data_IF_194365091413
#
_entry.id   IF_194365091413
#
_cell.length_a   1.000
_cell.length_b   1.000
_cell.length_c   1.000
_cell.angle_alpha   90.00
_cell.angle_beta   90.00
_cell.angle_gamma   90.00
#
_symmetry.space_group_name_H-M   'P 1'
#
loop_
_entity.id
_entity.type
_entity.pdbx_description
1 polymer ?
#
# COMPACT_ATOMS: atom_id res chain seq x y z
N UNK A 1 -8.83 -47.90 -0.69
CA UNK A 1 -7.61 -46.98 -0.50
C UNK A 1 -8.45 -45.91 0.26
N UNK A 2 -7.64 -45.33 1.17
CA UNK A 2 -7.44 -43.73 1.56
C UNK A 2 -7.64 -42.44 1.46
N UNK A 3 -8.97 -41.92 1.02
CA UNK A 3 -9.03 -40.70 0.57
C UNK A 3 -7.95 -39.74 1.63
N UNK A 4 -7.05 -38.82 1.09
CA UNK A 4 -6.23 -38.34 1.21
C UNK A 4 -6.42 -36.80 0.34
N UNK A 5 -7.34 -36.19 0.66
CA UNK A 5 -8.03 -34.88 0.07
C UNK A 5 -8.51 -33.26 0.99
N UNK A 6 -8.45 -33.42 2.19
CA UNK A 6 -9.66 -33.15 2.96
C UNK A 6 -8.98 -31.79 3.94
N UNK A 7 -7.64 -31.63 3.93
CA UNK A 7 -6.87 -30.74 4.69
C UNK A 7 -6.70 -29.21 4.00
N UNK A 8 -6.04 -29.59 2.95
CA UNK A 8 -6.31 -28.16 1.91
C UNK A 8 -7.28 -27.33 1.46
N UNK A 9 -8.16 -27.41 1.41
CA UNK A 9 -9.81 -27.39 1.36
C UNK A 9 -10.06 -26.69 1.80
N UNK A 10 -9.95 -27.30 3.31
CA UNK A 10 -10.27 -26.74 4.42
C UNK A 10 -9.68 -25.30 4.86
N UNK A 11 -8.25 -25.25 4.57
CA UNK A 11 -7.82 -23.91 4.91
C UNK A 11 -7.90 -22.79 3.99
N UNK A 12 -8.44 -23.30 2.69
CA UNK A 12 -8.70 -22.03 1.84
C UNK A 12 -9.52 -21.18 2.13
N UNK A 13 -11.09 -22.62 2.77
CA UNK A 13 -11.80 -21.52 2.81
C UNK A 13 -12.02 -20.64 4.22
N UNK A 14 -11.16 -21.07 4.84
CA UNK A 14 -10.89 -20.62 6.32
C UNK A 14 -9.83 -18.82 6.16
N UNK A 15 -9.25 -19.01 5.48
CA UNK A 15 -8.73 -17.84 4.21
C UNK A 15 -9.56 -16.86 4.09
N UNK A 16 -10.75 -17.62 3.42
CA UNK A 16 -11.60 -16.75 2.56
C UNK A 16 -12.82 -16.19 3.47
N UNK A 17 -12.93 -16.82 4.35
CA UNK A 17 -13.62 -16.24 5.51
C UNK A 17 -13.44 -15.52 6.41
N UNK A 18 -12.17 -15.26 6.76
CA UNK A 18 -11.24 -13.73 6.94
C UNK A 18 -11.16 -12.90 6.03
N UNK A 19 -11.00 -13.22 5.20
CA UNK A 19 -10.95 -11.71 4.22
C UNK A 19 -12.04 -11.42 3.73
N UNK A 20 -13.34 -12.17 3.84
CA UNK A 20 -14.95 -11.48 3.98
C UNK A 20 -14.67 -10.68 5.15
N UNK A 21 -14.32 -11.22 6.56
CA UNK A 21 -15.00 -10.75 7.88
C UNK A 21 -13.84 -9.62 7.90
N UNK A 22 -12.62 -9.27 7.60
CA UNK A 22 -11.30 -8.41 8.08
C UNK A 22 -11.51 -7.36 6.66
N UNK A 23 -12.05 -7.70 5.63
CA UNK A 23 -12.00 -6.30 4.12
C UNK A 23 -12.41 -6.67 3.43
N UNK A 24 -13.71 -7.27 3.75
CA UNK A 24 -15.14 -6.86 3.45
C UNK A 24 -16.54 -6.20 4.18
N UNK A 25 -16.36 -6.06 5.07
CA UNK A 25 -16.98 -5.62 6.13
C UNK A 25 -17.62 -4.52 6.03
N UNK A 26 -17.00 -3.80 5.27
CA UNK A 26 -17.34 -2.32 5.27
C UNK A 26 -17.89 -2.31 3.59
N UNK A 27 -17.94 -3.08 2.69
CA UNK A 27 -18.00 -3.35 1.69
C UNK A 27 -19.37 -3.36 1.16
N UNK A 28 -19.96 -2.15 0.37
CA UNK A 28 -21.15 -1.95 -0.22
C UNK A 28 -21.57 -2.77 -1.40
N UNK A 29 -21.82 -3.98 -1.19
CA UNK A 29 -22.15 -5.09 -2.42
C UNK A 29 -23.60 -5.14 -2.37
N UNK A 30 -24.18 -4.62 -3.93
CA UNK A 30 -25.83 -4.48 -4.18
C UNK A 30 -26.16 -6.10 -3.60
N UNK A 31 -27.81 -5.38 -2.78
CA UNK A 31 -28.56 -6.44 -1.92
C UNK A 31 -29.02 -7.22 -3.04
N UNK A 32 -29.64 -6.71 -4.20
CA UNK A 32 -30.25 -7.47 -5.47
C UNK A 32 -29.30 -8.65 -5.96
N UNK A 33 -28.40 -8.67 -5.52
CA UNK A 33 -27.65 -9.99 -6.28
C UNK A 33 -27.81 -11.38 -5.91
N UNK A 34 -27.66 -12.20 -6.75
CA UNK A 34 -28.02 -13.11 -6.51
C UNK A 34 -26.84 -14.14 -5.43
N UNK A 35 -27.23 -15.19 -4.45
CA UNK A 35 -26.66 -15.85 -3.60
C UNK A 35 -25.25 -16.65 -4.04
N UNK A 36 -25.57 -16.95 -5.29
CA UNK A 36 -24.48 -17.60 -6.70
C UNK A 36 -23.41 -16.75 -7.24
N UNK A 37 -24.40 -15.56 -7.37
CA UNK A 37 -23.32 -13.90 -8.15
C UNK A 37 -22.60 -13.65 -6.60
N UNK A 38 -22.94 -13.29 -5.35
CA UNK A 38 -22.30 -13.17 -4.84
C UNK A 38 -20.83 -13.38 -4.10
N UNK A 39 -20.90 -15.10 -4.14
CA UNK A 39 -20.44 -15.85 -4.28
C UNK A 39 -19.09 -15.74 -4.76
N UNK A 40 -20.11 -15.57 -6.54
CA UNK A 40 -18.50 -15.22 -7.88
C UNK A 40 -17.62 -14.51 -7.63
N UNK A 41 -18.52 -13.15 -7.06
CA UNK A 41 -17.77 -11.72 -7.06
C UNK A 41 -16.75 -12.10 -5.57
N UNK A 42 -17.09 -12.51 -4.47
CA UNK A 42 -16.30 -12.97 -3.35
C UNK A 42 -15.18 -13.60 -4.20
N UNK A 43 -15.11 -14.56 -5.10
CA UNK A 43 -14.03 -15.18 -5.23
C UNK A 43 -13.01 -14.47 -6.22
N UNK A 44 -13.52 -14.08 -6.96
CA UNK A 44 -13.00 -12.87 -8.01
C UNK A 44 -11.94 -11.89 -7.17
N UNK A 45 -12.78 -11.15 -6.13
CA UNK A 45 -12.43 -10.09 -5.17
C UNK A 45 -10.94 -11.03 -4.48
N UNK A 46 -11.25 -12.25 -4.02
CA UNK A 46 -10.70 -12.86 -2.94
C UNK A 46 -9.33 -13.48 -3.85
N UNK A 47 -9.46 -13.38 -5.09
CA UNK A 47 -8.61 -14.34 -6.32
C UNK A 47 -7.28 -13.14 -6.24
N UNK A 48 -7.53 -11.82 -6.57
CA UNK A 48 -7.22 -11.05 -7.09
C UNK A 48 -7.17 -9.68 -5.86
N UNK A 49 -7.00 -10.39 -4.81
CA UNK A 49 -7.20 -9.10 -3.61
C UNK A 49 -5.52 -8.53 -4.04
N UNK A 50 -4.73 -8.86 -4.46
CA UNK A 50 -3.52 -8.12 -4.44
C UNK A 50 -3.02 -7.33 -5.83
N UNK A 51 -3.79 -6.94 -6.24
CA UNK A 51 -4.56 -6.40 -7.11
C UNK A 51 -4.88 -4.96 -7.05
N UNK A 52 -5.41 -5.04 -6.10
CA UNK A 52 -6.37 -3.93 -5.25
C UNK A 52 -5.60 -2.94 -3.98
N UNK A 53 -5.99 -1.89 -4.11
CA UNK A 53 -4.91 -0.82 -3.07
C UNK A 53 -5.48 -1.58 -1.56
N UNK A 54 -4.40 -1.59 -0.90
CA UNK A 54 -4.66 -1.84 0.47
C UNK A 54 -3.72 -0.93 1.74
N UNK A 55 -4.71 -0.11 2.48
CA UNK A 55 -3.58 0.44 3.54
C UNK A 55 -2.61 -0.07 4.54
N UNK A 56 -2.34 -1.30 4.25
CA UNK A 56 -1.03 -2.06 5.18
C UNK A 56 -0.28 -2.55 3.76
N UNK A 57 -0.39 -2.37 2.31
CA UNK A 57 0.34 -2.85 1.55
C UNK A 57 1.28 -1.76 1.24
N UNK A 58 3.12 -1.62 1.28
CA UNK A 58 3.66 -0.36 0.83
C UNK A 58 3.33 0.02 -0.81
N UNK A 59 2.75 1.44 -1.12
CA UNK A 59 2.89 1.90 -2.02
C UNK A 59 4.02 1.85 -2.86
N UNK A 60 4.23 1.75 -4.10
CA UNK A 60 5.42 1.70 -4.99
C UNK A 60 6.32 0.77 -5.05
N UNK A 61 6.36 -0.56 -4.86
CA UNK A 61 7.38 -1.53 -4.71
C UNK A 61 7.43 -2.14 -5.96
N UNK A 62 7.25 -1.48 -7.27
CA UNK A 62 8.07 -1.65 -8.21
C UNK A 62 9.28 -1.89 -8.53
N UNK A 63 10.15 -3.05 -8.19
CA UNK A 63 11.47 -3.26 -8.72
C UNK A 63 11.53 -3.10 -10.09
N UNK A 64 12.67 -2.37 -10.72
CA UNK A 64 13.13 -2.49 -11.73
C UNK A 64 12.49 -1.03 -12.50
N UNK A 65 11.76 -0.16 -11.52
CA UNK A 65 11.82 1.19 -12.75
C UNK A 65 12.65 2.24 -11.77
N UNK A 66 13.60 2.07 -10.82
CA UNK A 66 14.17 2.91 -10.51
C UNK A 66 14.77 4.61 -11.44
N UNK A 67 14.13 5.72 -10.76
CA UNK A 67 14.69 6.93 -12.05
C UNK A 67 16.02 7.14 -11.46
N UNK A 68 17.02 7.10 -12.37
CA UNK A 68 17.85 8.04 -12.26
C UNK A 68 18.36 9.53 -12.50
N UNK A 69 17.94 10.34 -11.79
CA UNK A 69 17.60 11.79 -12.00
C UNK A 69 19.26 12.41 -11.82
N UNK A 70 19.80 12.64 -12.76
CA UNK A 70 21.45 13.19 -13.08
C UNK A 70 20.95 15.25 -13.12
N UNK A 71 22.01 15.30 -12.28
CA UNK A 71 21.90 16.99 -12.34
C UNK A 71 22.72 17.44 -12.93
N UNK A 72 22.47 18.52 -13.44
CA UNK A 72 23.03 19.66 -14.51
C UNK A 72 23.89 20.72 -12.91
N UNK A 73 25.52 20.20 -13.10
CA UNK A 73 26.29 20.97 -12.05
C UNK A 73 26.95 22.07 -12.36
N UNK A 74 26.54 22.41 -13.81
CA UNK A 74 27.49 23.42 -14.71
C UNK A 74 26.97 24.48 -14.52
N UNK A 75 28.00 25.51 -14.67
CA UNK A 75 27.65 27.03 -13.95
C UNK A 75 26.76 27.80 -15.41
N UNK A 76 25.91 28.45 -15.70
CA UNK A 76 25.94 29.37 -13.93
C UNK A 76 25.23 29.23 -12.97
N UNK A 77 24.78 28.22 -13.00
CA UNK A 77 23.64 27.90 -12.10
C UNK A 77 23.79 26.44 -11.23
N UNK A 78 24.52 26.01 -9.93
CA UNK A 78 24.64 24.74 -9.67
C UNK A 78 23.51 24.01 -8.88
N UNK A 79 22.69 23.52 -8.75
CA UNK A 79 21.73 23.33 -7.71
C UNK A 79 22.09 23.64 -6.57
N UNK A 80 20.91 24.34 -5.94
CA UNK A 80 21.05 25.05 -4.35
C UNK A 80 20.76 24.28 -3.26
N UNK A 81 21.54 23.05 -2.59
CA UNK A 81 21.39 21.89 -2.27
C UNK A 81 20.46 22.16 -0.65
N UNK A 82 20.85 23.37 -0.09
CA UNK A 82 20.24 23.70 1.13
C UNK A 82 19.02 24.58 1.20
N UNK A 83 18.14 24.80 1.73
CA UNK A 83 17.27 25.82 1.97
C UNK A 83 16.83 25.83 3.71
N UNK A 84 16.77 26.79 4.23
CA UNK A 84 16.51 26.79 5.76
C UNK A 84 14.41 26.35 5.49
N UNK A 85 14.27 25.56 5.99
CA UNK A 85 12.82 24.66 6.44
C UNK A 85 12.07 26.32 5.98
N UNK A 86 10.83 26.64 5.62
CA UNK A 86 9.49 27.40 5.40
C UNK A 86 9.00 27.46 7.08
N UNK A 87 9.01 28.23 8.35
CA UNK A 87 8.15 28.11 9.20
C UNK A 87 7.02 27.81 9.11
N UNK A 88 6.24 26.80 9.51
CA UNK A 88 5.17 25.93 9.92
C UNK A 88 4.35 26.33 10.87
N UNK A 89 2.56 27.11 10.95
CA UNK A 89 2.09 26.72 12.29
C UNK A 89 1.89 25.72 12.78
N UNK A 90 1.86 26.04 14.28
CA UNK A 90 1.66 24.52 14.56
C UNK A 90 0.43 23.79 14.41
N UNK A 91 -0.73 24.43 13.78
CA UNK A 91 -1.72 23.33 13.69
C UNK A 91 -1.61 22.76 12.07
N UNK A 92 -0.29 23.62 11.57
CA UNK A 92 0.19 23.03 9.93
C UNK A 92 1.26 21.91 10.31
N UNK A 93 1.55 21.67 11.59
CA UNK A 93 3.03 20.86 11.76
C UNK A 93 2.15 19.44 12.17
N UNK A 94 0.90 19.94 13.49
CA UNK A 94 -0.02 18.48 13.69
C UNK A 94 -0.64 17.42 12.60
N UNK A 95 -1.26 18.52 11.10
CA UNK A 95 -1.59 18.09 10.42
C UNK A 95 -0.75 16.97 9.20
N UNK A 96 0.35 17.77 8.86
CA UNK A 96 1.59 17.02 8.61
C UNK A 96 2.23 15.75 8.72
N UNK A 97 2.61 16.16 10.26
CA UNK A 97 2.82 15.31 10.56
C UNK A 97 2.18 13.52 10.32
N UNK A 98 1.04 13.80 10.44
CA UNK A 98 -0.20 12.61 10.24
C UNK A 98 0.23 12.23 9.13
N UNK A 99 0.01 13.05 7.77
CA UNK A 99 0.80 12.72 6.30
C UNK A 99 2.08 11.61 6.14
N UNK A 100 3.41 12.30 7.26
CA UNK A 100 4.63 11.99 6.74
C UNK A 100 4.55 11.03 7.44
N UNK A 101 3.49 10.65 8.67
CA UNK A 101 3.98 8.95 9.51
C UNK A 101 2.99 8.41 8.51
N UNK A 102 1.78 8.59 7.97
CA UNK A 102 1.19 7.40 7.05
C UNK A 102 2.42 7.37 5.76
N UNK A 103 2.80 8.34 4.89
CA UNK A 103 3.75 7.84 3.56
C UNK A 103 5.21 7.27 4.42
N UNK A 104 5.66 7.29 5.07
CA UNK A 104 6.28 6.46 6.27
C UNK A 104 6.32 5.13 6.42
N UNK A 105 5.24 4.41 6.99
CA UNK A 105 4.35 3.56 7.10
C UNK A 105 4.32 2.61 5.53
N UNK A 106 3.89 3.26 4.69
CA UNK A 106 3.91 3.04 3.53
C UNK A 106 5.09 3.20 2.57
N UNK A 107 6.20 3.21 3.06
CA UNK A 107 7.35 2.92 2.47
C UNK A 107 7.82 3.91 1.17
N UNK A 108 7.02 4.65 1.03
CA UNK A 108 6.95 6.47 0.30
C UNK A 108 8.22 7.07 1.01
N UNK A 109 7.99 7.57 2.19
CA UNK A 109 9.20 8.04 2.67
C UNK A 109 10.24 7.35 3.79
N UNK A 110 11.37 7.15 3.51
CA UNK A 110 12.63 6.89 4.44
C UNK A 110 13.35 8.10 5.39
N UNK A 111 13.87 7.61 6.35
CA UNK A 111 14.96 8.77 7.12
C UNK A 111 16.04 8.61 6.30
N UNK A 112 16.47 9.60 5.81
CA UNK A 112 17.55 9.31 5.38
C UNK A 112 19.08 10.52 6.06
N UNK A 113 20.17 9.95 6.54
CA UNK A 113 21.18 10.37 7.33
C UNK A 113 21.55 11.36 6.46
N UNK A 114 22.11 12.29 7.30
CA UNK A 114 23.54 13.69 7.18
C UNK A 114 24.47 13.24 6.43
N UNK A 115 24.94 11.78 6.42
CA UNK A 115 26.09 11.38 5.64
C UNK A 115 25.58 10.26 5.13
N UNK A 116 24.39 9.66 4.48
CA UNK A 116 23.98 8.64 3.81
C UNK A 116 24.05 8.98 1.95
N UNK A 117 25.31 8.58 1.21
CA UNK A 117 24.92 8.82 -0.26
C UNK A 117 23.94 8.04 -0.81
N UNK A 118 22.97 9.07 -1.41
CA UNK A 118 21.79 8.18 -2.36
C UNK A 118 22.08 8.34 -3.09
#
# INVERSE_FOLDING_TARGET
MPKKISIVSSQNDTYKEEFVSNRLVEAQINPSLSPKMRNELINVLYTYNNAFDSDNEPLGTISGHEVDITLNIDRPYPPVLRRPDYPASPRAREALEKHIQELIQLGVLRKVGHNEEV
#
